data_IF_491522434860
#
_entry.id   IF_491522434860
#
_cell.length_a   1.000
_cell.length_b   1.000
_cell.length_c   1.000
_cell.angle_alpha   90.00
_cell.angle_beta   90.00
_cell.angle_gamma   90.00
#
_symmetry.space_group_name_H-M   'P 1'
#
loop_
_entity.id
_entity.type
_entity.pdbx_description
1 polymer ?
#
# COMPACT_ATOMS: atom_id res chain seq x y z
N UNK A 1 4.30 -29.70 -12.36
CA UNK A 1 3.30 -28.57 -10.80
C UNK A 1 3.08 -27.26 -12.24
N UNK A 2 1.55 -27.54 -11.68
CA UNK A 2 0.84 -26.26 -12.46
C UNK A 2 0.99 -25.05 -11.77
N UNK A 3 1.53 -23.96 -12.58
CA UNK A 3 1.86 -22.76 -11.98
C UNK A 3 0.60 -22.07 -11.54
N UNK A 4 0.16 -22.00 -9.67
CA UNK A 4 -0.81 -21.22 -9.46
C UNK A 4 -1.15 -19.70 -9.79
N UNK A 5 -1.57 -19.39 -10.32
CA UNK A 5 -1.67 -17.54 -11.15
C UNK A 5 -2.09 -17.03 -10.16
N UNK A 6 -1.17 -15.66 -10.02
CA UNK A 6 -0.62 -14.76 -8.41
C UNK A 6 -2.24 -14.37 -8.79
N UNK A 7 -3.01 -14.63 -7.28
CA UNK A 7 -4.03 -13.19 -7.22
C UNK A 7 -3.68 -11.82 -7.59
N UNK A 8 -4.96 -11.17 -8.04
CA UNK A 8 -4.56 -9.60 -8.25
C UNK A 8 -4.10 -9.22 -6.91
N UNK A 9 -3.90 -9.31 -6.12
CA UNK A 9 -3.23 -8.66 -4.68
C UNK A 9 -2.15 -9.00 -4.77
N UNK A 10 -1.50 -10.02 -5.03
CA UNK A 10 -0.47 -10.38 -5.42
C UNK A 10 0.42 -9.71 -7.04
N UNK A 11 -0.33 -9.31 -7.89
CA UNK A 11 0.11 -8.45 -8.66
C UNK A 11 0.12 -7.19 -8.94
N UNK A 12 -0.64 -7.21 -7.85
CA UNK A 12 -0.82 -5.26 -7.39
C UNK A 12 0.33 -4.67 -6.97
N UNK A 13 0.83 -5.58 -5.73
CA UNK A 13 2.13 -5.61 -4.60
C UNK A 13 3.47 -5.52 -5.52
N UNK A 14 3.48 -6.60 -6.57
CA UNK A 14 4.23 -6.59 -7.23
C UNK A 14 4.87 -5.95 -8.18
N UNK A 15 3.63 -4.87 -9.06
CA UNK A 15 3.63 -3.74 -9.78
C UNK A 15 4.23 -2.55 -8.72
N UNK A 16 3.68 -2.08 -7.50
CA UNK A 16 3.92 -1.11 -6.77
C UNK A 16 5.57 -1.39 -6.38
N UNK A 17 5.84 -2.59 -6.09
CA UNK A 17 7.57 -3.10 -5.55
C UNK A 17 8.42 -2.49 -6.63
N UNK A 18 7.89 -2.91 -7.89
CA UNK A 18 8.60 -3.05 -9.56
C UNK A 18 8.50 -1.20 -9.22
N UNK A 19 7.67 -0.34 -8.91
CA UNK A 19 7.95 1.15 -9.14
C UNK A 19 8.60 1.56 -8.02
N UNK A 20 9.37 0.97 -6.97
CA UNK A 20 10.03 1.20 -6.30
C UNK A 20 9.13 1.68 -4.79
N UNK A 21 8.18 1.33 -4.36
CA UNK A 21 7.57 1.59 -3.41
C UNK A 21 7.51 0.58 -1.73
N UNK A 22 8.16 1.40 -1.30
CA UNK A 22 8.54 0.86 0.69
C UNK A 22 7.85 0.97 1.28
N UNK A 23 6.27 2.17 1.31
CA UNK A 23 5.83 1.81 2.38
C UNK A 23 4.57 2.27 1.56
N UNK A 24 3.25 2.11 2.07
CA UNK A 24 1.50 1.81 1.99
C UNK A 24 1.62 2.79 3.51
N UNK A 25 0.84 3.94 3.29
CA UNK A 25 -0.16 4.55 4.36
C UNK A 25 -1.94 3.94 4.42
N UNK A 26 -2.14 2.99 5.27
CA UNK A 26 -3.01 2.53 5.43
C UNK A 26 -4.17 2.73 7.11
N UNK A 27 -4.99 2.31 6.95
CA UNK A 27 -6.05 1.91 7.87
C UNK A 27 -5.72 0.32 8.83
N UNK A 28 -6.43 -0.11 9.92
CA UNK A 28 -6.80 -0.98 10.52
C UNK A 28 -7.32 -2.38 9.92
N UNK A 29 -6.98 -1.95 8.32
CA UNK A 29 -7.94 -3.47 8.25
C UNK A 29 -7.15 -4.52 7.08
N UNK A 30 -6.77 -5.43 7.27
CA UNK A 30 -6.14 -6.11 6.57
C UNK A 30 -6.51 -6.36 5.05
N UNK A 31 -6.69 -5.94 4.50
CA UNK A 31 -6.91 -5.88 2.69
C UNK A 31 -5.94 -7.19 2.19
N UNK A 32 -6.06 -7.72 0.88
CA UNK A 32 -5.81 -9.26 0.36
C UNK A 32 -4.18 -8.29 -0.06
N UNK A 33 -4.50 -6.78 -0.75
CA UNK A 33 -3.50 -6.14 -1.35
C UNK A 33 -2.17 -5.82 0.14
N UNK A 34 -2.76 -5.51 0.66
CA UNK A 34 -1.58 -5.11 1.87
C UNK A 34 -0.83 -5.90 2.61
N UNK A 35 -1.67 -7.17 2.86
CA UNK A 35 -1.33 -8.43 3.31
C UNK A 35 -0.31 -9.05 2.30
N UNK A 36 -0.64 -8.56 1.01
CA UNK A 36 0.57 -9.32 0.12
C UNK A 36 1.44 -8.47 -0.26
N UNK A 37 1.31 -6.93 0.06
CA UNK A 37 1.96 -5.78 0.23
C UNK A 37 3.50 -6.38 1.40
N UNK A 38 2.77 -6.87 2.36
CA UNK A 38 3.76 -6.75 3.70
C UNK A 38 4.52 -8.08 3.56
N UNK A 39 4.03 -8.96 2.99
CA UNK A 39 4.59 -10.39 2.36
C UNK A 39 5.95 -10.75 1.30
N UNK A 40 6.39 -9.40 0.50
CA UNK A 40 7.42 -8.76 -0.30
C UNK A 40 7.86 -7.50 0.41
N UNK A 41 7.60 -6.99 1.67
CA UNK A 41 8.73 -6.20 2.32
C UNK A 41 8.13 -4.43 1.92
N UNK A 42 6.97 -4.76 1.89
CA UNK A 42 6.61 -3.13 1.86
C UNK A 42 5.20 -2.81 2.74
N UNK A 43 6.52 -2.04 3.89
CA UNK A 43 6.00 -1.82 5.13
C UNK A 43 4.55 -0.96 4.94
N UNK A 44 3.55 -1.17 5.73
CA UNK A 44 2.67 -0.33 6.32
C UNK A 44 2.61 0.62 7.49
N UNK A 45 2.09 1.85 7.24
CA UNK A 45 2.38 2.68 7.64
C UNK A 45 0.96 3.41 8.14
N UNK A 46 0.57 3.02 9.33
CA UNK A 46 -0.75 2.92 9.94
C UNK A 46 -1.44 4.37 10.24
N UNK A 47 -2.55 4.70 10.18
CA UNK A 47 -3.29 5.88 10.00
C UNK A 47 -4.64 5.68 10.55
N UNK A 48 -5.17 6.26 11.52
CA UNK A 48 -6.58 6.48 12.32
C UNK A 48 -7.63 7.07 10.86
N UNK A 49 -7.67 7.60 10.56
CA UNK A 49 -8.46 8.84 9.45
C UNK A 49 -7.60 9.20 7.87
N UNK A 50 -8.53 8.96 6.99
CA UNK A 50 -8.50 8.84 5.70
C UNK A 50 -8.07 10.07 5.24
N UNK A 51 -7.60 11.67 5.55
CA UNK A 51 -7.35 13.16 4.97
C UNK A 51 -6.02 13.08 6.18
N UNK A 52 -5.72 11.82 7.29
CA UNK A 52 -4.37 11.65 7.87
C UNK A 52 -3.52 11.27 7.18
N UNK A 53 -4.17 10.24 6.45
CA UNK A 53 -3.01 9.40 5.86
C UNK A 53 -2.69 9.83 4.27
N UNK A 54 -3.75 11.31 3.61
CA UNK A 54 -3.63 11.95 2.36
C UNK A 54 -2.37 12.57 2.76
N UNK A 55 -2.12 13.61 4.06
CA UNK A 55 -1.40 14.34 4.44
C UNK A 55 0.04 13.72 5.21
N UNK A 56 0.12 12.25 5.89
CA UNK A 56 0.98 11.65 5.69
C UNK A 56 1.80 11.37 4.54
N UNK A 57 0.82 10.72 3.10
CA UNK A 57 1.22 10.59 2.04
C UNK A 57 2.28 12.01 1.32
N UNK A 58 1.22 13.27 1.20
CA UNK A 58 1.85 14.02 0.61
C UNK A 58 3.30 14.76 1.68
N UNK A 59 3.19 14.69 2.58
CA UNK A 59 4.88 14.83 3.41
C UNK A 59 5.49 14.08 2.90
N UNK A 60 5.60 12.90 3.00
CA UNK A 60 6.46 11.56 2.73
C UNK A 60 6.71 12.19 1.25
N UNK A 61 6.16 12.01 0.42
CA UNK A 61 6.72 12.51 -1.24
C UNK A 61 7.43 13.26 -1.29
N UNK A 62 6.96 14.84 -1.00
CA UNK A 62 7.68 15.94 -0.41
C UNK A 62 9.01 16.04 -0.38
N UNK A 63 9.31 15.14 0.77
CA UNK A 63 10.44 14.93 1.89
C UNK A 63 11.16 13.76 0.98
N UNK A 64 10.87 13.05 0.59
CA UNK A 64 11.66 11.92 -0.28
C UNK A 64 11.57 11.98 -1.66
N UNK A 65 10.71 12.60 -2.42
CA UNK A 65 10.74 12.27 -4.15
C UNK A 65 10.22 11.25 -4.45
N UNK A 66 9.81 10.33 -3.97
CA UNK A 66 8.96 9.31 -4.39
C UNK A 66 7.59 8.90 -4.19
N UNK A 67 7.34 7.38 -4.90
CA UNK A 67 6.12 8.09 -5.15
C UNK A 67 5.48 7.53 -3.34
N UNK A 68 4.32 8.59 -3.04
CA UNK A 68 3.39 7.88 -1.86
C UNK A 68 2.73 7.25 -2.41
N UNK A 69 1.93 6.14 -1.84
CA UNK A 69 0.75 4.98 -1.93
C UNK A 69 -0.22 4.80 -0.66
N UNK A 70 -1.66 5.37 -0.65
CA UNK A 70 -2.34 5.55 0.70
C UNK A 70 -3.22 4.67 -0.14
N UNK A 71 -3.94 3.73 1.02
CA UNK A 71 -4.80 2.92 0.81
C UNK A 71 -6.01 2.99 1.91
N UNK A 72 -7.37 3.20 1.20
CA UNK A 72 -8.56 4.01 2.02
C UNK A 72 -9.47 2.17 2.20
N UNK A 73 -10.52 2.88 3.04
CA UNK A 73 -11.46 1.67 2.88
C UNK A 73 -12.08 1.84 1.96
N UNK A 74 -13.61 1.17 1.53
CA UNK A 74 -14.41 1.35 0.60
C UNK A 74 -15.48 2.19 1.59
N UNK A 75 -16.64 3.10 1.07
CA UNK A 75 -17.45 4.10 1.44
C UNK A 75 -17.43 5.66 1.75
N UNK A 76 -17.32 6.01 2.71
CA UNK A 76 -17.27 7.61 3.02
C UNK A 76 -16.03 7.66 3.23
N UNK A 77 -14.68 7.07 2.88
CA UNK A 77 -13.36 7.36 2.69
C UNK A 77 -12.82 8.49 2.45
#
# INVERSE_FOLDING_TARGET
MTEIEPTVAVTIARALSRHGVKFIFGQSLPSAVILAAEEIGIRQIAYRQENMGGAMADGFARASGQVAVVTAQNGPA
#
